data_IF_566041067345
#
_entry.id   IF_566041067345
#
_cell.length_a   1.000
_cell.length_b   1.000
_cell.length_c   1.000
_cell.angle_alpha   90.00
_cell.angle_beta   90.00
_cell.angle_gamma   90.00
#
_symmetry.space_group_name_H-M   'P 1'
#
loop_
_entity.id
_entity.type
_entity.pdbx_description
1 polymer ?
#
# COMPACT_ATOMS: atom_id res chain seq x y z
N UNK A 1 -20.00 -0.44 14.95
CA UNK A 1 -18.75 -0.57 14.00
C UNK A 1 -19.19 -0.29 11.99
N UNK A 2 -19.54 1.09 11.94
CA UNK A 2 -19.93 1.56 11.04
C UNK A 2 -18.43 2.37 9.93
N UNK A 3 -17.46 2.47 10.98
CA UNK A 3 -16.67 3.94 10.75
C UNK A 3 -15.00 3.39 9.57
N UNK A 4 -15.26 2.28 9.45
CA UNK A 4 -13.88 1.69 8.73
C UNK A 4 -14.18 1.51 7.31
N UNK A 5 -15.26 1.50 7.05
CA UNK A 5 -15.49 1.75 5.24
C UNK A 5 -15.29 2.82 4.45
N UNK A 6 -15.72 3.82 5.28
CA UNK A 6 -16.13 5.59 4.14
C UNK A 6 -14.47 6.17 4.49
N UNK A 7 -14.32 5.48 5.77
CA UNK A 7 -12.42 5.76 5.92
C UNK A 7 -11.96 5.46 4.75
N UNK A 8 -11.93 4.05 4.41
CA UNK A 8 -11.34 3.37 2.99
C UNK A 8 -11.80 4.00 1.75
N UNK A 9 -13.10 4.31 1.38
CA UNK A 9 -13.37 4.80 0.25
C UNK A 9 -12.72 6.26 0.24
N UNK A 10 -12.72 7.29 1.30
CA UNK A 10 -12.23 8.55 1.38
C UNK A 10 -10.98 8.14 0.62
N UNK A 11 -9.97 7.82 1.95
CA UNK A 11 -8.56 7.39 1.45
C UNK A 11 -8.02 7.13 0.09
N UNK A 12 -9.06 5.76 -0.69
CA UNK A 12 -8.66 5.55 -2.05
C UNK A 12 -8.85 6.60 -2.80
N UNK A 13 -9.78 7.36 -2.46
CA UNK A 13 -10.02 8.84 -3.36
C UNK A 13 -8.60 10.18 -3.49
N UNK A 14 -8.12 9.67 -1.77
CA UNK A 14 -7.36 10.47 -1.99
C UNK A 14 -5.68 10.40 -2.37
N UNK A 15 -5.90 9.39 -2.79
CA UNK A 15 -4.10 8.82 -2.90
C UNK A 15 -3.42 10.06 -4.46
N UNK A 16 -2.46 10.18 -4.64
CA UNK A 16 -1.74 10.51 -5.26
C UNK A 16 -0.39 9.78 -5.84
N UNK A 17 0.21 9.51 -6.87
CA UNK A 17 1.48 9.26 -7.14
C UNK A 17 2.35 10.24 -5.97
N UNK A 18 3.20 10.10 -5.38
CA UNK A 18 4.60 10.13 -4.43
C UNK A 18 3.74 9.60 -3.13
N UNK A 19 2.51 9.73 -3.06
CA UNK A 19 2.23 9.54 -1.50
C UNK A 19 2.99 8.18 -0.89
N UNK A 20 3.10 8.20 0.36
CA UNK A 20 3.95 6.79 1.11
C UNK A 20 2.43 6.10 1.30
N UNK A 21 2.56 4.93 1.52
CA UNK A 21 1.21 4.21 2.04
C UNK A 21 2.19 2.74 2.52
N UNK A 22 0.91 2.06 3.36
CA UNK A 22 1.48 0.83 3.66
C UNK A 22 1.01 -0.06 2.79
N UNK A 23 1.87 -1.19 1.79
CA UNK A 23 1.32 -1.78 1.16
C UNK A 23 1.16 -3.62 2.07
N UNK A 24 -0.12 -4.07 1.48
CA UNK A 24 -0.79 -5.66 2.37
C UNK A 24 -0.80 -6.23 0.81
N UNK A 25 -0.08 -7.60 1.03
CA UNK A 25 -0.11 -7.93 -0.23
C UNK A 25 0.08 -9.65 0.33
N UNK A 26 -0.67 -10.62 -0.71
CA UNK A 26 -0.19 -12.39 -0.66
C UNK A 26 0.10 -12.84 -1.88
N UNK A 27 0.92 -13.25 -1.28
CA UNK A 27 1.96 -14.41 -2.31
C UNK A 27 1.89 -15.72 -2.15
N UNK A 28 1.99 -16.64 -2.22
CA UNK A 28 2.30 -17.96 -2.26
C UNK A 28 1.99 -18.48 -0.69
N UNK A 29 0.55 -18.35 -0.86
CA UNK A 29 -0.15 -18.87 0.67
C UNK A 29 0.79 -17.81 2.03
N UNK A 30 1.42 -16.55 1.45
CA UNK A 30 1.71 -16.05 3.26
C UNK A 30 1.67 -14.42 2.61
N UNK A 31 1.34 -13.69 3.96
CA UNK A 31 0.96 -12.27 4.05
C UNK A 31 2.15 -11.25 3.91
N UNK A 32 2.38 -10.31 3.49
CA UNK A 32 3.55 -9.72 3.33
C UNK A 32 2.55 -8.48 3.40
N UNK A 33 3.32 -7.81 4.61
CA UNK A 33 3.05 -5.81 4.89
C UNK A 33 5.02 -5.23 3.94
N UNK A 34 5.18 -3.83 3.98
CA UNK A 34 6.05 -3.26 3.55
C UNK A 34 5.21 -2.19 3.52
N UNK A 35 6.02 -0.64 3.81
CA UNK A 35 6.16 0.51 3.51
C UNK A 35 6.83 0.83 1.58
N UNK A 36 5.48 1.54 0.94
CA UNK A 36 5.79 1.35 -0.08
C UNK A 36 5.49 2.99 -0.41
N UNK A 37 5.97 3.55 -1.85
CA UNK A 37 5.25 4.60 -2.22
C UNK A 37 4.91 4.28 -3.84
N UNK A 38 3.56 5.46 -3.53
CA UNK A 38 2.64 5.36 -5.08
C UNK A 38 2.98 5.61 -6.12
N UNK A 39 3.76 4.90 -7.23
CA UNK A 39 4.06 5.34 -8.40
C UNK A 39 3.51 5.55 -9.30
N UNK A 40 2.32 4.86 -9.50
CA UNK A 40 1.23 5.33 -10.22
C UNK A 40 -0.32 4.85 -10.27
N UNK A 41 -1.27 5.53 -10.31
CA UNK A 41 -2.55 5.03 -10.29
C UNK A 41 -3.37 4.97 -11.87
N UNK A 42 -3.94 3.83 -11.24
CA UNK A 42 -4.77 2.93 -12.71
C UNK A 42 -6.34 3.08 -12.15
N UNK A 43 -7.26 2.62 -12.71
CA UNK A 43 -8.45 2.80 -12.75
C UNK A 43 -8.82 1.93 -11.64
N UNK A 44 -8.50 0.56 -11.73
CA UNK A 44 -8.26 -0.88 -10.75
C UNK A 44 -7.58 -1.28 -9.86
N UNK A 45 -6.25 -0.50 -10.07
CA UNK A 45 -4.88 -0.88 -9.36
C UNK A 45 -4.38 0.51 -8.69
N UNK A 46 -3.21 -0.13 -8.17
CA UNK A 46 -2.32 1.09 -7.81
C UNK A 46 -0.73 0.41 -7.95
N UNK A 47 0.18 1.21 -8.36
CA UNK A 47 1.39 0.79 -8.36
C UNK A 47 2.09 0.94 -7.52
N UNK A 48 2.83 0.60 -6.86
CA UNK A 48 3.36 0.64 -5.66
C UNK A 48 5.07 0.35 -5.95
N UNK A 49 6.12 1.27 -5.44
CA UNK A 49 7.36 0.76 -5.07
C UNK A 49 7.96 0.68 -3.35
N UNK A 50 8.48 -0.64 -3.08
CA UNK A 50 8.99 -0.74 -2.15
C UNK A 50 9.63 0.35 -1.65
N UNK A 51 9.91 0.71 -0.61
CA UNK A 51 10.63 1.43 0.65
C UNK A 51 11.18 0.93 1.42
N UNK A 52 10.48 -0.24 1.99
CA UNK A 52 11.23 -0.66 3.14
C UNK A 52 11.07 -2.58 2.36
N UNK A 53 12.11 -3.26 3.09
CA UNK A 53 12.19 -4.74 2.98
C UNK A 53 10.78 -5.42 3.22
N UNK A 54 10.08 -6.01 2.68
CA UNK A 54 9.00 -6.80 2.60
C UNK A 54 9.69 -8.36 3.32
N UNK A 55 8.53 -8.93 4.37
CA UNK A 55 8.32 -10.26 4.53
C UNK A 55 9.55 -10.70 5.57
N UNK A 56 9.66 -11.50 6.62
CA UNK A 56 10.61 -11.45 7.59
C UNK A 56 11.99 -11.39 7.11
N UNK A 57 12.32 -12.74 6.14
CA UNK A 57 13.50 -12.77 5.69
C UNK A 57 14.02 -11.84 4.61
N UNK A 58 13.14 -11.00 4.03
CA UNK A 58 13.95 -9.79 3.68
C UNK A 58 12.86 -10.73 1.79
N UNK A 59 12.17 -11.45 1.97
CA UNK A 59 11.89 -11.99 0.43
C UNK A 59 11.47 -10.99 -0.50
N UNK A 60 11.49 -9.53 -0.55
CA UNK A 60 10.94 -8.38 -1.15
C UNK A 60 12.09 -7.58 -0.71
N UNK A 61 13.22 -7.08 -1.75
CA UNK A 61 13.95 -6.23 -1.46
C UNK A 61 13.18 -4.76 -1.73
N UNK A 62 13.98 -3.45 -1.28
CA UNK A 62 13.31 -2.35 -1.40
C UNK A 62 13.81 -2.05 -3.06
N UNK A 63 12.54 -1.22 -3.65
CA UNK A 63 12.82 -0.53 -4.82
C UNK A 63 11.62 -1.55 -5.76
N UNK A 64 11.58 -2.99 -5.35
CA UNK A 64 10.58 -4.06 -6.13
C UNK A 64 9.06 -2.84 -6.25
N UNK A 65 8.59 -3.32 -7.37
CA UNK A 65 6.74 -2.30 -7.93
C UNK A 65 6.15 -3.74 -7.86
N UNK A 66 5.02 -3.54 -7.18
CA UNK A 66 3.71 -4.27 -6.74
C UNK A 66 2.42 -3.24 -7.73
N UNK A 67 1.73 -4.08 -7.90
CA UNK A 67 0.46 -3.66 -8.32
C UNK A 67 -0.87 -4.29 -7.57
N UNK A 68 -1.36 -3.55 -6.73
CA UNK A 68 -2.44 -3.55 -5.73
C UNK A 68 -3.80 -3.24 -6.06
N UNK A 69 -4.72 -4.13 -5.51
CA UNK A 69 -6.23 -3.21 -6.24
C UNK A 69 -5.92 -1.78 -5.19
N UNK A 70 -7.40 -1.14 -5.85
CA UNK A 70 -7.92 0.06 -5.79
C UNK A 70 -9.35 -0.40 -4.73
N UNK A 71 -9.24 0.42 -3.87
CA UNK A 71 -10.66 -0.16 -3.22
C UNK A 71 -11.86 -0.16 -3.83
N UNK A 72 -11.74 0.97 -5.02
CA UNK A 72 -13.17 0.29 -6.28
C UNK A 72 -13.28 -0.88 -6.78
N UNK A 73 -12.06 -1.78 -6.50
CA UNK A 73 -12.12 -2.93 -7.16
C UNK A 73 -12.29 -3.93 -5.96
N UNK A 74 -13.73 -3.91 -5.53
CA UNK A 74 -14.18 -4.62 -4.60
C UNK A 74 -14.33 -6.15 -4.60
N UNK A 75 -13.40 -6.83 -6.08
CA UNK A 75 -13.55 -8.08 -6.19
C UNK A 75 -12.03 -8.44 -5.98
N UNK A 76 -11.09 -7.55 -5.86
CA UNK A 76 -9.78 -8.41 -5.91
C UNK A 76 -9.35 -7.48 -4.44
N UNK A 77 -9.90 -6.45 -4.14
CA UNK A 77 -9.35 -5.76 -2.46
C UNK A 77 -9.92 -6.87 -1.80
N UNK A 78 -9.07 -6.81 -0.73
CA UNK A 78 -9.45 -7.18 0.52
C UNK A 78 -8.35 -6.39 1.97
N UNK A 79 -8.49 -7.12 3.32
CA UNK A 79 -7.74 -5.78 3.98
C UNK A 79 -6.36 -7.16 3.77
N UNK A 80 -6.12 -7.89 3.65
CA UNK A 80 -4.87 -8.86 3.40
C UNK A 80 -4.41 -8.18 1.67
N UNK A 81 -4.93 -7.89 1.00
CA UNK A 81 -4.80 -7.65 -0.77
C UNK A 81 -5.11 -5.93 -0.66
N UNK A 82 -4.02 -4.57 -0.41
CA UNK A 82 -4.91 -3.90 -0.26
C UNK A 82 -3.41 -2.89 0.06
N UNK A 83 -3.96 -1.24 -0.30
CA UNK A 83 -2.92 -0.21 0.51
C UNK A 83 -3.43 0.19 1.51
N UNK A 84 -2.78 0.72 2.78
CA UNK A 84 -3.26 1.53 3.75
C UNK A 84 -2.99 2.84 3.54
N UNK A 85 -3.12 4.12 4.49
CA UNK A 85 -2.73 5.01 4.75
C UNK A 85 -1.02 4.77 5.86
N UNK A 86 0.16 5.12 5.20
CA UNK A 86 0.82 5.48 6.06
C UNK A 86 0.79 6.15 7.50
N UNK A 87 0.99 5.34 8.22
CA UNK A 87 1.12 6.11 10.06
C UNK A 87 1.71 7.22 10.12
N UNK A 88 1.32 8.09 10.60
CA UNK A 88 2.03 9.34 10.77
C UNK A 88 3.47 9.88 11.24
N UNK A 89 3.74 8.16 11.86
CA UNK A 89 5.27 8.11 12.19
C UNK A 89 5.89 7.41 11.24
N UNK A 90 5.44 6.81 9.90
CA UNK A 90 6.07 6.33 9.04
C UNK A 90 6.13 7.41 7.61
N UNK A 91 5.06 8.06 8.20
CA UNK A 91 5.73 9.81 6.82
C UNK A 91 6.78 10.78 7.19
N UNK A 92 6.72 10.60 8.24
CA UNK A 92 8.13 11.28 8.69
C UNK A 92 9.53 10.76 8.79
N UNK A 93 9.49 9.34 8.27
CA UNK A 93 10.84 8.60 8.27
C UNK A 93 11.33 8.94 6.55
N UNK A 94 9.78 9.18 5.98
CA UNK A 94 10.39 9.35 4.29
C UNK A 94 10.63 10.62 3.93
N UNK A 95 10.03 11.97 4.73
CA UNK A 95 10.66 13.22 4.36
C UNK A 95 12.32 13.38 4.80
N UNK A 96 13.04 12.93 5.74
CA UNK A 96 14.26 12.80 5.62
C UNK A 96 15.56 11.98 4.68
N UNK A 97 14.79 11.53 4.40
CA UNK A 97 15.88 10.74 3.32
C UNK A 97 16.12 11.67 1.98
N UNK A 98 15.88 12.72 1.79
CA UNK A 98 16.44 13.99 0.91
C UNK A 98 17.04 14.48 0.96
#
# INVERSE_FOLDING_TARGET
MIDNFFNLSHFDRSLTPGMAVLANWHQDGFRYTAEAKIIKLRRASVEVKLVSVGGVNGDYLVGKTLELPRFSDQTRWSSRNCIQPADEKSSQLLARSL
#
